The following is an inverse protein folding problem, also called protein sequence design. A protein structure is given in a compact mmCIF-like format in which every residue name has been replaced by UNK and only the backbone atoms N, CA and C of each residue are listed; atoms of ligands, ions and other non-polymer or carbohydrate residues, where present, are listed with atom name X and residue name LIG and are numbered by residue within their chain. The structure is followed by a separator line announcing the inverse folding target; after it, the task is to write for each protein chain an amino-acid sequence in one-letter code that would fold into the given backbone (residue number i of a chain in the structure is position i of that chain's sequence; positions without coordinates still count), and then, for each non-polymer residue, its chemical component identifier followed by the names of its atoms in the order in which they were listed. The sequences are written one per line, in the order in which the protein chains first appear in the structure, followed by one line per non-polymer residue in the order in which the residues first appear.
data_IF_632225063507
#
_entry.id   IF_632225063507
#
_cell.length_a   1.000
_cell.length_b   1.000
_cell.length_c   1.000
_cell.angle_alpha   90.00
_cell.angle_beta   90.00
_cell.angle_gamma   90.00
#
_symmetry.space_group_name_H-M   'P 1'
#
loop_
_entity.id
_entity.type
_entity.pdbx_description
1 polymer ?
#
# COMPACT_ATOMS: atom_id res chain seq x y z
N UNK A 1 31.27 -51.33 -40.88
CA UNK A 1 30.13 -50.36 -40.56
C UNK A 1 30.42 -49.07 -40.29
N UNK A 2 30.45 -48.48 -41.00
CA UNK A 2 30.16 -46.65 -40.96
C UNK A 2 30.01 -46.26 -39.75
N UNK A 3 30.48 -45.52 -39.04
CA UNK A 3 29.96 -44.92 -38.18
C UNK A 3 28.95 -43.33 -38.55
N UNK A 4 27.48 -43.55 -38.15
CA UNK A 4 26.55 -42.42 -38.48
C UNK A 4 26.78 -41.30 -37.16
N UNK A 5 27.57 -40.64 -38.29
CA UNK A 5 27.71 -39.30 -37.46
C UNK A 5 27.41 -38.17 -38.05
N UNK A 6 26.81 -37.24 -36.94
CA UNK A 6 25.41 -35.89 -37.26
C UNK A 6 26.17 -35.03 -36.21
N UNK A 7 25.65 -33.74 -37.00
CA UNK A 7 26.32 -32.49 -36.81
C UNK A 7 25.18 -32.68 -35.37
N UNK A 8 25.64 -31.27 -34.61
CA UNK A 8 24.35 -30.67 -33.20
C UNK A 8 22.82 -30.19 -34.57
N UNK A 9 23.78 -29.37 -35.55
CA UNK A 9 22.29 -28.73 -36.27
C UNK A 9 20.95 -30.35 -36.75
N UNK A 10 21.69 -31.06 -37.37
CA UNK A 10 20.80 -32.27 -38.01
C UNK A 10 20.42 -32.96 -36.68
N UNK A 11 21.02 -33.20 -35.79
CA UNK A 11 20.42 -34.10 -34.66
C UNK A 11 19.01 -32.87 -33.78
N UNK A 12 19.56 -31.76 -34.40
CA UNK A 12 18.25 -30.42 -33.62
C UNK A 12 17.09 -30.81 -34.56
N UNK A 13 17.30 -30.50 -36.40
CA UNK A 13 16.45 -30.83 -36.88
C UNK A 13 15.45 -31.73 -37.11
N UNK A 14 16.17 -33.61 -36.83
CA UNK A 14 15.53 -34.50 -36.29
C UNK A 14 14.83 -34.47 -35.28
N UNK A 15 14.82 -33.69 -34.17
CA UNK A 15 14.06 -34.15 -33.07
C UNK A 15 13.41 -32.12 -32.90
N UNK A 16 12.96 -31.69 -34.14
CA UNK A 16 12.44 -30.87 -33.92
C UNK A 16 12.40 -29.96 -33.14
N UNK A 17 13.75 -29.46 -32.78
CA UNK A 17 13.89 -28.71 -31.96
C UNK A 17 14.96 -27.94 -31.99
N UNK A 18 15.22 -26.45 -31.44
CA UNK A 18 16.27 -25.41 -31.97
C UNK A 18 17.29 -25.97 -31.68
N UNK A 19 17.95 -25.68 -32.93
CA UNK A 19 20.04 -25.56 -32.53
C UNK A 19 20.82 -25.29 -31.21
N UNK A 20 19.84 -24.24 -30.90
CA UNK A 20 20.44 -23.09 -29.82
C UNK A 20 20.14 -23.74 -28.70
N UNK A 21 18.69 -24.78 -28.55
CA UNK A 21 18.10 -25.23 -27.20
C UNK A 21 19.25 -26.41 -27.02
N UNK A 22 19.16 -27.13 -28.30
CA UNK A 22 19.88 -28.33 -27.94
C UNK A 22 21.54 -27.99 -27.57
N UNK A 23 22.02 -27.13 -28.25
CA UNK A 23 23.66 -26.44 -27.67
C UNK A 23 23.77 -26.64 -25.99
N UNK A 24 22.73 -25.43 -25.79
CA UNK A 24 22.94 -25.15 -24.46
C UNK A 24 22.18 -26.37 -22.99
N UNK A 25 21.52 -27.33 -23.88
CA UNK A 25 21.40 -28.58 -22.89
C UNK A 25 22.60 -29.46 -22.99
N UNK A 26 23.02 -29.55 -24.28
CA UNK A 26 24.59 -30.58 -24.10
C UNK A 26 25.37 -29.54 -23.05
N UNK A 27 25.37 -28.32 -23.00
CA UNK A 27 26.36 -27.59 -22.11
C UNK A 27 26.19 -27.81 -20.84
N UNK A 28 25.07 -27.69 -20.91
CA UNK A 28 24.28 -27.41 -18.86
C UNK A 28 24.75 -29.54 -18.80
N UNK A 29 24.00 -30.34 -19.25
CA UNK A 29 24.50 -31.45 -18.95
C UNK A 29 25.93 -31.95 -18.97
N UNK A 30 26.71 -31.72 -20.03
CA UNK A 30 28.15 -31.64 -19.91
C UNK A 30 28.65 -31.41 -18.95
N UNK A 31 28.40 -30.02 -18.32
CA UNK A 31 28.96 -29.71 -16.70
C UNK A 31 28.11 -30.03 -15.51
N UNK A 32 27.02 -30.38 -15.74
CA UNK A 32 27.09 -31.25 -14.28
C UNK A 32 27.06 -32.95 -14.61
N UNK A 33 27.87 -33.13 -15.21
CA UNK A 33 27.80 -34.37 -15.22
C UNK A 33 29.90 -34.80 -15.55
N UNK A 34 30.80 -34.05 -15.74
CA UNK A 34 31.86 -33.95 -16.00
C UNK A 34 32.44 -34.43 -16.94
N UNK A 35 31.58 -34.96 -18.43
CA UNK A 35 31.12 -35.48 -19.37
C UNK A 35 32.51 -34.54 -20.77
N UNK A 36 32.37 -35.58 -21.64
CA UNK A 36 33.32 -34.61 -22.73
C UNK A 36 32.71 -35.64 -23.90
N UNK A 37 32.18 -34.34 -24.23
CA UNK A 37 31.28 -34.43 -25.71
C UNK A 37 31.23 -33.71 -27.16
N UNK A 38 31.02 -34.27 -28.17
CA UNK A 38 31.32 -33.81 -29.32
C UNK A 38 33.05 -33.70 -29.71
N UNK A 39 33.23 -34.17 -30.65
CA UNK A 39 34.30 -34.52 -31.59
C UNK A 39 34.62 -33.52 -32.84
N UNK A 40 36.00 -32.79 -32.95
CA UNK A 40 35.86 -32.32 -34.24
C UNK A 40 35.79 -32.65 -35.29
N UNK A 41 35.57 -32.52 -36.36
CA UNK A 41 35.62 -32.64 -37.65
C UNK A 41 35.72 -31.55 -39.12
N UNK A 42 36.72 -31.75 -39.67
CA UNK A 42 36.39 -30.88 -40.76
C UNK A 42 35.42 -31.61 -42.16
N UNK A 43 34.28 -30.63 -41.82
CA UNK A 43 33.22 -30.72 -42.95
C UNK A 43 33.27 -29.83 -43.73
N UNK A 44 33.26 -30.07 -45.06
CA UNK A 44 33.48 -28.51 -46.52
C UNK A 44 34.75 -27.48 -45.90
N UNK A 45 35.54 -27.67 -45.56
CA UNK A 45 36.89 -26.96 -44.91
C UNK A 45 36.69 -26.37 -43.85
N UNK A 46 35.63 -26.73 -42.89
CA UNK A 46 34.94 -25.77 -41.53
C UNK A 46 35.42 -27.20 -40.74
N UNK A 47 36.00 -26.41 -39.43
CA UNK A 47 36.11 -27.57 -37.95
C UNK A 47 34.42 -27.58 -37.33
N UNK A 48 33.80 -28.88 -37.80
CA UNK A 48 32.17 -28.56 -37.41
C UNK A 48 32.25 -30.20 -35.88
N UNK A 49 31.14 -29.62 -34.83
CA UNK A 49 31.32 -30.60 -33.86
C UNK A 49 30.54 -31.56 -34.24
N UNK A 50 30.67 -33.09 -34.26
CA UNK A 50 30.16 -34.16 -34.89
C UNK A 50 29.84 -34.89 -33.64
N UNK A 51 28.80 -35.57 -33.22
CA UNK A 51 27.72 -36.49 -32.28
C UNK A 51 28.07 -37.75 -32.99
N UNK A 52 28.71 -38.14 -32.19
CA UNK A 52 28.69 -40.22 -32.33
C UNK A 52 27.30 -40.98 -31.37
N UNK A 53 27.02 -42.38 -32.32
CA UNK A 53 25.73 -42.22 -32.07
C UNK A 53 25.30 -42.75 -30.68
N UNK A 54 26.48 -43.13 -30.10
CA UNK A 54 26.27 -43.28 -28.42
C UNK A 54 26.03 -42.24 -27.47
N UNK A 55 26.45 -40.51 -28.06
CA UNK A 55 26.54 -39.12 -27.95
C UNK A 55 24.71 -39.21 -27.70
N UNK A 56 24.62 -39.03 -29.18
CA UNK A 56 23.12 -38.86 -29.75
C UNK A 56 21.85 -39.76 -29.28
N UNK A 57 22.19 -40.78 -28.45
CA UNK A 57 21.45 -42.04 -27.86
C UNK A 57 21.65 -41.01 -26.55
N UNK A 58 22.65 -40.62 -25.95
CA UNK A 58 22.37 -40.26 -24.47
C UNK A 58 22.36 -38.59 -24.48
N UNK A 59 22.44 -37.72 -25.56
CA UNK A 59 21.33 -36.54 -25.59
C UNK A 59 19.85 -36.47 -25.88
N UNK A 60 19.35 -37.56 -26.43
CA UNK A 60 18.28 -38.30 -26.02
C UNK A 60 17.39 -38.70 -25.07
N UNK A 61 18.15 -39.37 -24.39
CA UNK A 61 17.67 -39.53 -23.15
C UNK A 61 17.66 -38.95 -21.86
N UNK A 62 18.26 -37.80 -22.03
CA UNK A 62 17.96 -36.13 -21.45
C UNK A 62 17.02 -35.23 -21.97
N UNK A 63 16.75 -35.33 -22.85
CA UNK A 63 15.47 -34.67 -23.59
C UNK A 63 14.00 -35.87 -22.77
N UNK A 64 14.05 -36.41 -22.83
CA UNK A 64 13.15 -37.51 -22.30
C UNK A 64 13.31 -37.60 -21.09
N UNK A 65 14.19 -37.76 -19.96
CA UNK A 65 14.18 -37.01 -18.61
C UNK A 65 13.83 -35.73 -18.58
N UNK A 66 13.73 -34.91 -19.03
CA UNK A 66 13.21 -33.70 -18.94
C UNK A 66 11.31 -33.54 -18.65
N UNK A 67 11.21 -34.03 -20.08
CA UNK A 67 10.07 -34.09 -20.12
C UNK A 67 8.92 -34.80 -18.77
N UNK A 68 9.91 -35.63 -18.50
CA UNK A 68 9.40 -35.87 -17.33
C UNK A 68 9.59 -35.93 -15.69
N UNK A 69 10.63 -35.12 -15.68
CA UNK A 69 10.61 -34.30 -14.50
C UNK A 69 9.88 -33.02 -14.15
N UNK A 70 9.80 -31.97 -16.03
CA UNK A 70 9.16 -30.91 -15.86
C UNK A 70 7.53 -31.37 -14.93
N UNK A 71 6.71 -32.48 -15.32
CA UNK A 71 5.73 -32.38 -14.80
C UNK A 71 5.55 -32.15 -13.46
N UNK A 72 5.63 -32.53 -12.17
CA UNK A 72 5.39 -33.11 -11.04
C UNK A 72 6.21 -32.26 -10.59
N UNK A 73 7.06 -31.17 -10.66
CA UNK A 73 7.68 -30.13 -10.02
C UNK A 73 6.80 -28.66 -10.12
N UNK A 74 6.36 -28.53 -11.73
CA UNK A 74 5.62 -27.46 -12.32
C UNK A 74 4.29 -27.93 -11.23
N UNK A 75 3.55 -28.56 -11.22
CA UNK A 75 2.61 -29.23 -9.85
C UNK A 75 2.32 -28.84 -8.87
N UNK A 76 3.21 -29.00 -8.04
CA UNK A 76 3.74 -29.14 -6.84
C UNK A 76 3.74 -27.04 -6.38
N UNK A 77 4.50 -26.45 -7.31
CA UNK A 77 4.36 -25.11 -7.33
C UNK A 77 3.09 -24.82 -8.29
N UNK A 78 2.40 -25.31 -8.77
CA UNK A 78 0.74 -24.39 -9.18
C UNK A 78 -0.01 -24.94 -8.04
N UNK A 79 0.14 -25.86 -7.12
CA UNK A 79 -0.78 -26.07 -6.17
C UNK A 79 -0.36 -24.98 -4.84
N UNK A 80 1.11 -24.51 -4.89
CA UNK A 80 1.63 -23.90 -3.27
C UNK A 80 1.12 -22.51 -3.95
N UNK A 81 1.21 -21.77 -4.99
CA UNK A 81 1.01 -20.59 -5.76
C UNK A 81 -0.39 -20.68 -5.47
N UNK A 82 -1.30 -21.63 -5.88
CA UNK A 82 -3.00 -21.42 -5.74
C UNK A 82 -3.65 -21.61 -4.55
N UNK A 83 -2.76 -22.07 -3.55
CA UNK A 83 -3.13 -22.00 -2.04
C UNK A 83 -2.80 -20.60 -1.44
N UNK A 84 -1.70 -19.98 -2.03
CA UNK A 84 -0.93 -18.98 -1.47
C UNK A 84 -2.19 -17.60 -2.37
N UNK A 85 -2.79 -17.80 -3.55
CA UNK A 85 -3.56 -16.75 -4.76
C UNK A 85 -4.89 -16.70 -3.18
N UNK A 86 -5.62 -18.20 -2.28
CA UNK A 86 -6.79 -18.24 -2.17
C UNK A 86 -6.54 -17.54 -0.69
N UNK A 87 -5.78 -17.56 0.00
CA UNK A 87 -5.19 -16.42 1.09
C UNK A 87 -4.93 -15.25 1.03
N UNK A 88 -4.76 -14.91 -0.37
CA UNK A 88 -4.66 -13.29 -0.52
C UNK A 88 -5.67 -12.81 -0.74
N UNK A 89 -6.30 -13.57 -1.50
CA UNK A 89 -8.28 -13.07 -1.77
C UNK A 89 -8.91 -12.58 -0.50
N UNK A 90 -9.20 -14.02 0.01
CA UNK A 90 -9.11 -14.05 1.65
C UNK A 90 -9.20 -12.66 1.99
N UNK A 91 -7.55 -12.39 2.35
CA UNK A 91 -7.22 -11.22 2.88
C UNK A 91 -7.49 -10.27 2.23
N UNK A 92 -7.60 -10.01 1.11
CA UNK A 92 -8.13 -8.75 0.18
C UNK A 92 -9.75 -8.33 0.38
N UNK A 93 -10.82 -9.70 0.62
CA UNK A 93 -12.03 -9.52 0.64
C UNK A 93 -11.89 -9.21 2.31
N UNK A 94 -12.01 -9.47 3.60
CA UNK A 94 -11.36 -8.50 4.98
C UNK A 94 -11.20 -7.02 4.54
N UNK A 95 -9.83 -6.82 3.92
CA UNK A 95 -9.54 -5.21 3.76
C UNK A 95 -10.51 -4.48 3.17
N UNK A 96 -11.15 -4.95 1.91
CA UNK A 96 -12.57 -3.82 1.35
C UNK A 96 -13.51 -4.10 2.27
N UNK A 97 -13.97 -5.35 3.07
CA UNK A 97 -14.75 -4.98 4.49
C UNK A 97 -14.44 -3.72 4.99
N UNK A 98 -13.37 -4.08 5.61
CA UNK A 98 -12.77 -2.85 6.73
C UNK A 98 -12.74 -1.15 6.26
N UNK A 99 -12.56 -1.11 4.73
CA UNK A 99 -12.38 -0.15 3.77
C UNK A 99 -13.79 0.70 4.01
N UNK A 100 -14.45 -0.69 3.94
CA UNK A 100 -16.36 0.02 3.53
C UNK A 100 -16.77 0.30 4.81
N UNK A 101 -16.53 -0.16 5.60
CA UNK A 101 -16.92 0.33 7.49
C UNK A 101 -16.14 1.66 7.59
N UNK A 102 -15.14 1.68 7.35
CA UNK A 102 -14.35 3.18 7.51
C UNK A 102 -14.68 4.10 6.76
N UNK A 103 -15.00 3.80 5.49
CA UNK A 103 -15.92 4.52 4.66
C UNK A 103 -17.49 5.47 5.25
N UNK A 104 -18.28 4.52 5.97
CA UNK A 104 -19.14 4.68 6.77
C UNK A 104 -19.22 5.50 8.05
N UNK A 105 -18.31 5.15 8.77
CA UNK A 105 -17.57 6.10 9.78
C UNK A 105 -17.46 7.32 9.60
N UNK A 106 -16.47 7.60 8.97
CA UNK A 106 -16.16 8.56 8.09
C UNK A 106 -17.28 9.80 7.77
N UNK A 107 -18.63 9.14 6.44
CA UNK A 107 -19.61 10.10 6.74
C UNK A 107 -20.25 10.00 7.47
N UNK A 108 -20.53 9.41 8.70
CA UNK A 108 -21.16 9.58 10.18
C UNK A 108 -20.48 10.99 11.09
N UNK A 109 -19.27 10.79 10.73
CA UNK A 109 -18.79 11.97 11.05
C UNK A 109 -18.10 13.15 10.78
N UNK A 110 -18.53 13.20 9.30
CA UNK A 110 -18.77 14.34 8.77
C UNK A 110 -20.02 14.85 9.02
N UNK A 111 -21.00 14.53 9.02
CA UNK A 111 -22.44 14.75 9.06
C UNK A 111 -22.61 15.08 10.61
N UNK A 112 -22.40 14.46 12.13
CA UNK A 112 -21.88 14.90 13.24
C UNK A 112 -21.48 16.38 13.19
N UNK A 113 -20.56 16.59 12.39
CA UNK A 113 -19.06 17.31 12.80
C UNK A 113 -20.09 18.82 11.84
N UNK A 114 -20.56 18.48 10.59
CA UNK A 114 -21.31 19.32 10.00
C UNK A 114 -22.72 19.89 11.09
N UNK A 115 -23.77 18.96 11.87
CA UNK A 115 -24.22 19.12 12.52
C UNK A 115 -23.73 20.16 13.37
N UNK A 116 -22.72 20.37 14.29
CA UNK A 116 -22.03 20.42 15.33
C UNK A 116 -21.46 22.00 14.83
N UNK A 117 -21.58 22.57 13.22
CA UNK A 117 -20.89 23.40 12.97
C UNK A 117 -22.47 24.53 13.07
N UNK A 118 -23.33 23.80 12.33
CA UNK A 118 -24.79 24.55 12.81
C UNK A 118 -25.21 24.60 13.93
N UNK A 119 -25.25 24.00 14.82
CA UNK A 119 -25.46 24.68 16.38
C UNK A 119 -24.42 25.28 16.78
N UNK A 120 -23.43 25.34 16.42
CA UNK A 120 -22.81 26.58 16.90
C UNK A 120 -22.91 28.10 16.56
N UNK A 121 -23.15 27.85 14.92
CA UNK A 121 -23.67 28.80 14.57
C UNK A 121 -24.90 29.79 15.39
N UNK A 122 -26.06 28.63 15.37
CA UNK A 122 -27.70 29.18 16.11
C UNK A 122 -27.14 29.84 17.26
N UNK A 123 -26.14 28.86 18.24
CA UNK A 123 -25.80 29.17 19.75
C UNK A 123 -25.04 31.08 19.51
N UNK A 124 -24.51 31.11 18.18
CA UNK A 124 -23.69 32.61 18.27
C UNK A 124 -25.38 33.62 18.20
N UNK A 125 -25.85 32.79 17.13
CA UNK A 125 -26.73 33.86 17.15
C UNK A 125 -27.51 34.78 17.99
N UNK A 126 -27.69 33.39 18.76
CA UNK A 126 -28.83 33.74 20.28
C UNK A 126 -27.95 34.31 21.13
N UNK A 127 -26.80 34.29 21.54
CA UNK A 127 -26.18 34.67 22.00
C UNK A 127 -26.13 36.19 21.75
N UNK A 128 -25.97 36.38 20.15
CA UNK A 128 -25.63 37.97 19.62
C UNK A 128 -27.09 38.83 19.77
N UNK A 129 -28.41 37.95 20.05
CA UNK A 129 -29.67 38.23 20.13
C UNK A 129 -29.51 39.24 21.70
N UNK A 130 -29.48 38.00 22.51
CA UNK A 130 -29.33 38.04 24.02
C UNK A 130 -28.41 39.61 24.48
N UNK A 131 -26.95 39.90 23.77
CA UNK A 131 -26.24 40.74 24.01
C UNK A 131 -26.96 41.75 23.66
N UNK A 132 -28.25 41.72 22.79
CA UNK A 132 -28.58 43.03 21.93
C UNK A 132 -29.45 43.62 23.31
N UNK A 133 -30.96 42.39 23.51
CA UNK A 133 -31.61 42.75 24.47
C UNK A 133 -31.04 42.97 25.49
N UNK A 134 -30.02 42.86 26.49
CA UNK A 134 -29.44 43.01 27.58
C UNK A 134 -28.57 44.51 27.34
N UNK A 135 -28.15 45.33 26.03
CA UNK A 135 -28.02 46.55 25.66
C UNK A 135 -29.26 47.43 25.73
N UNK A 136 -30.45 47.27 25.51
CA UNK A 136 -31.58 47.25 25.24
C UNK A 136 -32.35 47.73 26.36
N UNK A 137 -32.26 47.10 27.49
CA UNK A 137 -32.90 46.89 28.51
C UNK A 137 -32.45 47.85 29.46
N UNK A 138 -30.77 47.52 29.37
CA UNK A 138 -30.13 48.74 30.16
C UNK A 138 -30.06 50.11 29.76
N UNK A 139 -30.49 50.11 28.20
CA UNK A 139 -30.78 51.58 28.37
C UNK A 139 -32.18 52.07 28.50
N UNK A 140 -33.18 51.55 28.49
CA UNK A 140 -34.75 51.68 29.12
C UNK A 140 -34.30 51.22 30.79
N UNK A 141 -33.53 51.62 31.22
CA UNK A 141 -33.78 50.90 32.79
C UNK A 141 -32.96 52.42 33.52
N UNK A 142 -33.08 53.72 32.47
CA UNK A 142 -32.91 55.06 33.22
C UNK A 142 -33.74 55.90 33.06
N UNK A 143 -34.34 57.06 34.24
CA UNK A 143 -33.40 57.67 34.79
C UNK A 143 -32.61 57.96 35.64
N UNK A 144 -32.25 58.95 36.22
CA UNK A 144 -31.08 58.93 37.56
C UNK A 144 -31.86 59.31 38.85
N UNK A 145 -32.31 58.34 39.23
CA UNK A 145 -32.68 58.54 40.84
C UNK A 145 -31.83 58.93 41.85
N UNK A 146 -31.70 60.11 42.14
CA UNK A 146 -30.59 60.60 42.96
C UNK A 146 -30.58 60.05 44.29
N UNK A 147 -30.35 58.73 44.71
CA UNK A 147 -29.91 58.00 45.99
C UNK A 147 -28.27 57.65 46.19
N UNK A 148 -27.97 58.17 46.91
CA UNK A 148 -26.54 58.08 47.46
C UNK A 148 -26.70 56.47 47.62
N UNK A 149 -25.46 55.77 47.03
CA UNK A 149 -24.56 54.73 47.81
C UNK A 149 -24.92 53.11 47.66
N UNK A 150 -24.63 52.21 46.21
CA UNK A 150 -25.35 51.31 46.61
C UNK A 150 -24.86 50.99 45.41
N UNK A 151 -24.81 51.09 43.99
CA UNK A 151 -25.31 50.83 42.73
C UNK A 151 -23.87 50.32 41.96
N UNK A 152 -22.56 50.85 42.85
CA UNK A 152 -21.03 50.28 41.68
C UNK A 152 -20.85 49.01 41.82
N UNK A 153 -20.95 48.01 42.73
CA UNK A 153 -20.54 46.71 43.38
C UNK A 153 -21.44 45.83 42.39
N UNK A 154 -22.76 46.18 41.77
CA UNK A 154 -23.64 44.49 41.30
C UNK A 154 -23.03 44.79 39.56
N UNK A 155 -22.45 45.53 38.95
CA UNK A 155 -22.83 45.82 37.47
C UNK A 155 -21.43 45.48 37.07
N UNK A 156 -20.25 45.72 37.53
CA UNK A 156 -18.74 45.01 37.11
C UNK A 156 -18.09 43.22 37.63
N UNK A 157 -18.83 42.60 38.14
CA UNK A 157 -18.88 41.29 38.36
C UNK A 157 -18.65 40.12 37.11
N UNK A 158 -20.28 40.20 36.56
CA UNK A 158 -20.54 39.54 35.72
C UNK A 158 -19.88 39.76 34.35
N UNK A 159 -18.94 41.48 33.92
CA UNK A 159 -18.87 41.66 33.14
C UNK A 159 -16.86 40.78 33.17
N UNK A 160 -16.38 41.20 33.95
CA UNK A 160 -14.89 40.63 34.10
C UNK A 160 -14.74 39.11 34.61
N UNK A 161 -16.24 38.31 34.85
CA UNK A 161 -15.98 36.66 34.26
C UNK A 161 -16.29 36.64 33.26
N UNK A 162 -17.00 37.22 32.55
CA UNK A 162 -17.49 36.88 31.06
C UNK A 162 -15.70 37.65 30.44
N UNK A 163 -15.31 38.15 30.75
CA UNK A 163 -13.97 39.06 29.95
C UNK A 163 -12.81 37.68 30.76
N UNK A 164 -12.74 37.30 31.72
CA UNK A 164 -11.66 36.29 32.43
C UNK A 164 -12.46 34.84 31.56
N UNK A 165 -13.66 34.41 31.23
CA UNK A 165 -13.98 33.12 30.93
C UNK A 165 -14.00 33.36 29.01
N UNK A 166 -13.96 34.10 28.45
CA UNK A 166 -13.84 34.53 27.33
C UNK A 166 -11.77 34.35 26.84
N UNK A 167 -11.21 34.80 27.64
CA UNK A 167 -9.82 34.97 27.82
C UNK A 167 -9.12 33.54 28.05
N UNK A 168 -10.10 33.04 29.03
CA UNK A 168 -9.86 31.20 29.27
C UNK A 168 -10.17 30.59 28.15
N UNK A 169 -11.05 30.88 27.67
CA UNK A 169 -11.48 30.15 26.14
C UNK A 169 -11.01 30.31 25.11
N UNK A 170 -10.22 31.28 25.14
CA UNK A 170 -9.30 31.65 23.98
C UNK A 170 -7.90 31.07 24.44
N UNK A 171 -7.23 30.85 25.24
CA UNK A 171 -6.42 30.24 25.85
C UNK A 171 -6.64 28.68 25.39
N UNK A 172 -7.47 28.09 25.48
CA UNK A 172 -7.56 27.07 25.42
C UNK A 172 -8.22 26.73 24.06
N UNK A 173 -8.36 27.77 22.95
CA UNK A 173 -8.50 27.12 21.51
C UNK A 173 -6.94 27.61 21.15
N UNK A 174 -6.13 28.55 21.74
CA UNK A 174 -4.79 28.44 21.76
C UNK A 174 -3.81 27.37 21.94
N UNK A 175 -4.03 26.59 23.15
CA UNK A 175 -3.65 25.19 23.50
C UNK A 175 -3.99 24.27 22.19
N UNK A 176 -5.02 23.62 21.70
CA UNK A 176 -5.81 22.98 21.43
C UNK A 176 -4.81 23.43 19.37
N UNK A 177 -5.15 24.69 18.99
CA UNK A 177 -4.50 24.90 18.14
C UNK A 177 -2.79 24.51 18.09
N UNK A 178 -2.39 24.78 18.67
CA UNK A 178 -0.70 24.59 19.25
C UNK A 178 -0.52 22.72 19.47
N UNK A 179 -1.72 22.20 20.16
CA UNK A 179 -1.30 20.99 20.14
C UNK A 179 -1.67 20.23 18.73
N UNK A 180 -2.77 20.77 17.63
CA UNK A 180 -2.56 20.31 16.22
C UNK A 180 -1.68 20.65 15.41
N UNK A 181 -1.16 21.73 15.71
CA UNK A 181 0.80 22.21 15.32
C UNK A 181 1.52 21.67 15.94
N UNK A 182 1.61 20.92 16.95
CA UNK A 182 2.58 20.18 17.71
C UNK A 182 2.33 18.37 16.72
N UNK A 183 1.15 17.95 16.92
CA UNK A 183 0.51 17.24 16.11
C UNK A 183 1.46 16.88 14.60
N UNK A 184 0.83 17.78 14.04
CA UNK A 184 1.62 18.14 12.53
C UNK A 184 3.10 18.12 12.23
N UNK A 185 3.65 18.62 13.56
CA UNK A 185 5.07 18.97 13.46
C UNK A 185 6.07 17.20 14.56
N UNK A 186 4.92 16.22 15.26
CA UNK A 186 5.12 15.43 15.74
C UNK A 186 4.63 14.19 15.07
N UNK A 187 3.80 13.93 13.45
CA UNK A 187 3.84 13.15 12.68
C UNK A 187 4.71 12.98 12.02
N UNK A 188 5.61 11.50 11.74
CA UNK A 188 6.92 11.34 11.33
C UNK A 188 6.14 11.43 9.94
N UNK A 189 6.83 13.09 8.95
CA UNK A 189 6.26 12.93 7.40
C UNK A 189 6.18 12.26 6.53
N UNK A 190 6.60 10.66 7.33
CA UNK A 190 6.68 9.04 6.38
C UNK A 190 6.93 8.48 6.84
N UNK A 191 5.56 8.12 7.53
CA UNK A 191 5.55 6.69 8.28
C UNK A 191 5.40 5.56 7.33
N UNK A 192 5.37 5.81 6.04
CA UNK A 192 5.75 5.16 4.84
C UNK A 192 6.83 4.47 4.62
N UNK A 193 7.81 5.46 5.26
CA UNK A 193 9.28 4.93 5.25
C UNK A 193 10.12 3.82 6.00
N UNK A 194 9.36 3.82 7.34
CA UNK A 194 9.71 2.48 8.48
C UNK A 194 8.64 1.49 7.43
N UNK A 195 8.66 0.64 6.91
CA UNK A 195 8.35 -0.47 6.31
C UNK A 195 8.97 -1.38 4.87
N UNK A 196 10.64 -0.63 4.90
CA UNK A 196 11.11 -1.35 4.53
C UNK A 196 11.84 -2.64 4.65
#
# INVERSE_FOLDING_TARGET
MSENLKTIKELADELGISKKYLQNKISYEKKKQKLSIGNWKKISGKNTIVLSQKEQTLIKSWLDEADSLGGNQEDEEKSYLKERIFVLEKFLDIEQTSNSELKKIIQQTQNLLDQQQRLALQDKKLLEEYKAETKDLKALKMPPEDTRGGQAEYQYQPQEELERLKSENKSLQEQLNEQTTLEQHGVPRKWWQWWK
#
